data_IF_808282737717
#
_entry.id   IF_808282737717
#
_cell.length_a   1.000
_cell.length_b   1.000
_cell.length_c   1.000
_cell.angle_alpha   90.00
_cell.angle_beta   90.00
_cell.angle_gamma   90.00
#
_symmetry.space_group_name_H-M   'P 1'
#
loop_
_entity.id
_entity.type
_entity.pdbx_description
1 polymer ?
#
# COMPACT_ATOMS: atom_id res chain seq x y z
N UNK A 1 -6.37 7.46 18.32
CA UNK A 1 -6.47 7.26 16.91
C UNK A 1 -7.26 7.83 16.13
N UNK A 2 -6.92 8.17 14.83
CA UNK A 2 -7.76 8.96 13.78
C UNK A 2 -8.73 8.41 13.24
N UNK A 3 -10.18 9.05 13.58
CA UNK A 3 -11.32 7.99 12.63
C UNK A 3 -11.70 9.34 12.11
N UNK A 4 -11.66 8.77 10.58
CA UNK A 4 -12.28 9.62 9.21
C UNK A 4 -13.28 10.66 9.40
N UNK A 5 -14.37 10.32 10.05
CA UNK A 5 -15.58 9.96 10.27
C UNK A 5 -15.98 11.59 11.40
N UNK A 6 -15.06 11.93 11.94
CA UNK A 6 -15.06 13.00 12.90
C UNK A 6 -14.31 14.30 12.34
N UNK A 7 -13.19 14.30 12.04
CA UNK A 7 -11.88 15.24 11.57
C UNK A 7 -12.29 15.69 9.89
N UNK A 8 -12.93 14.84 9.15
CA UNK A 8 -12.58 14.91 7.38
C UNK A 8 -14.22 15.76 7.42
N UNK A 9 -15.23 15.48 8.02
CA UNK A 9 -16.68 16.15 6.91
C UNK A 9 -16.30 17.65 7.84
N UNK A 10 -15.75 17.66 8.76
CA UNK A 10 -15.19 19.43 8.57
C UNK A 10 -14.00 19.72 7.49
N UNK A 11 -12.97 19.23 7.25
CA UNK A 11 -12.25 19.73 6.95
C UNK A 11 -12.29 19.19 5.13
N UNK A 12 -12.95 18.59 5.09
CA UNK A 12 -13.32 18.81 3.37
C UNK A 12 -14.42 19.40 3.12
N UNK A 13 -15.35 19.95 4.09
CA UNK A 13 -16.41 20.60 4.36
C UNK A 13 -15.71 22.47 3.68
N UNK A 14 -14.74 22.82 5.20
CA UNK A 14 -14.70 23.92 5.05
C UNK A 14 -13.25 24.27 4.14
N UNK A 15 -12.65 23.65 3.55
CA UNK A 15 -11.64 23.47 2.51
C UNK A 15 -11.85 23.64 1.27
N UNK A 16 -13.23 23.17 0.54
CA UNK A 16 -13.80 22.80 -0.32
C UNK A 16 -14.75 23.77 -1.00
N UNK A 17 -14.36 24.48 -2.70
CA UNK A 17 -14.80 24.97 -3.33
C UNK A 17 -15.02 23.78 -4.28
N UNK A 18 -16.09 23.33 -4.08
CA UNK A 18 -16.59 22.03 -4.93
C UNK A 18 -16.82 20.79 -4.75
N UNK A 19 -17.41 19.24 -4.95
CA UNK A 19 -17.30 18.51 -4.23
C UNK A 19 -16.08 17.28 -4.83
N UNK A 20 -15.36 16.81 -4.49
CA UNK A 20 -14.43 16.07 -4.64
C UNK A 20 -14.93 14.28 -4.09
N UNK A 21 -14.74 14.07 -5.45
CA UNK A 21 -15.02 12.66 -5.81
C UNK A 21 -14.36 11.83 -5.82
N UNK A 22 -14.22 10.53 -5.20
CA UNK A 22 -13.03 9.38 -5.06
C UNK A 22 -13.47 8.07 -4.68
N UNK A 23 -12.57 6.98 -4.80
CA UNK A 23 -13.14 5.50 -4.77
C UNK A 23 -12.26 5.18 -3.38
N UNK A 24 -13.17 5.38 -2.22
CA UNK A 24 -12.53 5.50 -1.02
C UNK A 24 -12.44 4.09 0.07
N UNK A 25 -11.03 3.71 0.65
CA UNK A 25 -11.35 2.62 1.53
C UNK A 25 -12.23 3.00 2.71
N UNK A 26 -13.05 1.94 3.38
CA UNK A 26 -13.69 1.86 4.51
C UNK A 26 -12.71 1.57 5.67
N UNK A 27 -13.27 1.80 6.96
CA UNK A 27 -12.15 1.66 8.10
C UNK A 27 -10.65 1.40 8.26
N UNK A 28 -10.39 2.31 7.58
CA UNK A 28 -8.65 2.62 7.71
C UNK A 28 -7.66 3.13 9.09
N UNK A 29 -8.80 3.02 9.64
CA UNK A 29 -8.06 3.25 11.22
C UNK A 29 -8.41 1.57 11.99
N UNK A 30 -8.99 0.72 11.37
CA UNK A 30 -8.86 -0.99 12.08
C UNK A 30 -7.71 -1.53 11.86
N UNK A 31 -7.11 -1.66 12.95
CA UNK A 31 -6.08 -2.17 12.57
C UNK A 31 -5.23 -3.17 14.23
N UNK A 32 -5.27 -4.60 13.73
CA UNK A 32 -5.07 -5.76 15.18
C UNK A 32 -3.42 -5.73 15.46
N UNK A 33 -2.67 -4.99 15.98
CA UNK A 33 -1.16 -5.53 16.23
C UNK A 33 -0.72 -6.54 16.95
N UNK A 34 -2.11 -7.20 17.07
CA UNK A 34 -1.80 -8.26 18.10
C UNK A 34 -0.38 -9.74 16.80
N UNK A 35 -0.18 -10.08 16.92
CA UNK A 35 0.95 -11.21 16.03
C UNK A 35 1.82 -10.41 15.12
N UNK A 36 1.73 -8.95 15.14
CA UNK A 36 2.93 -8.35 14.56
C UNK A 36 3.90 -7.96 15.25
N UNK A 37 3.91 -8.03 16.26
CA UNK A 37 5.27 -7.77 17.15
C UNK A 37 4.88 -6.40 17.50
N UNK A 38 3.83 -5.40 17.38
CA UNK A 38 3.80 -3.94 17.76
C UNK A 38 3.21 -4.01 18.78
N UNK A 39 4.04 -2.91 19.79
CA UNK A 39 3.07 -2.00 20.55
C UNK A 39 2.14 -1.01 20.38
N UNK A 40 1.02 -0.87 20.93
CA UNK A 40 -0.58 -0.29 20.83
C UNK A 40 0.58 1.39 20.41
N UNK A 41 0.90 1.70 21.31
CA UNK A 41 1.42 3.07 20.54
C UNK A 41 2.29 3.28 19.33
N UNK A 42 3.10 2.43 18.99
CA UNK A 42 3.93 2.00 17.22
C UNK A 42 2.42 2.48 16.73
N UNK A 43 1.54 1.35 16.87
CA UNK A 43 0.54 1.32 16.10
C UNK A 43 -0.38 2.36 15.97
N UNK A 44 -0.50 3.23 17.05
CA UNK A 44 -1.23 4.39 16.79
C UNK A 44 -0.59 5.51 15.90
N UNK A 45 0.62 5.46 16.16
CA UNK A 45 2.00 6.27 15.09
C UNK A 45 1.87 6.18 13.79
N UNK A 46 1.71 4.77 13.39
CA UNK A 46 1.95 4.39 11.84
C UNK A 46 1.08 5.18 11.65
N UNK A 47 1.31 5.42 9.76
CA UNK A 47 0.36 5.54 8.91
C UNK A 47 -0.23 4.38 8.66
N UNK A 48 -1.36 4.97 8.56
CA UNK A 48 -2.72 3.54 7.86
C UNK A 48 -1.84 2.74 6.51
N UNK A 49 -1.30 3.68 6.03
CA UNK A 49 -0.86 2.58 4.55
C UNK A 49 0.12 1.71 4.98
N UNK A 50 1.20 2.02 5.80
CA UNK A 50 1.92 0.93 6.47
C UNK A 50 1.28 -0.32 7.09
N UNK A 51 -0.26 -0.22 7.85
CA UNK A 51 -0.76 -1.19 8.38
C UNK A 51 -1.33 -2.20 7.40
N UNK A 52 -2.08 -1.11 6.77
CA UNK A 52 -2.79 -1.84 5.50
C UNK A 52 -1.60 -2.88 4.74
N UNK A 53 -0.55 -2.29 4.82
CA UNK A 53 0.42 -3.14 3.65
C UNK A 53 1.03 -4.38 4.93
N UNK A 54 1.03 -4.39 6.39
CA UNK A 54 0.85 -5.36 6.78
C UNK A 54 -0.22 -6.56 7.11
N UNK A 55 -1.32 -6.11 6.68
CA UNK A 55 -2.58 -6.79 6.94
C UNK A 55 -2.72 -7.46 5.71
N UNK A 56 -2.22 -6.65 4.10
CA UNK A 56 -1.84 -7.44 2.81
C UNK A 56 -0.92 -8.53 2.69
N UNK A 57 -0.09 -8.11 3.67
CA UNK A 57 1.06 -9.14 3.50
C UNK A 57 0.60 -10.60 4.40
N UNK A 58 0.33 -10.56 5.51
CA UNK A 58 -0.45 -11.41 6.40
C UNK A 58 -1.38 -12.18 5.57
N UNK A 59 -2.26 -11.97 4.74
CA UNK A 59 -3.30 -12.19 3.94
C UNK A 59 -2.25 -13.11 3.04
N UNK A 60 -1.37 -12.78 1.94
CA UNK A 60 -0.43 -13.48 1.16
C UNK A 60 -0.10 -14.69 1.20
N UNK A 61 0.35 -14.76 3.06
CA UNK A 61 1.35 -15.56 3.38
C UNK A 61 0.17 -16.56 3.90
N UNK A 62 -0.92 -16.20 4.52
CA UNK A 62 -2.51 -16.87 4.60
C UNK A 62 -2.90 -17.62 3.70
N UNK A 63 -2.79 -17.42 2.46
CA UNK A 63 -3.19 -17.97 1.45
C UNK A 63 -2.15 -18.68 0.23
N UNK A 64 -0.85 -18.53 0.85
CA UNK A 64 0.55 -19.38 0.07
C UNK A 64 0.22 -20.73 1.18
N UNK A 65 0.49 -20.64 2.50
CA UNK A 65 0.08 -21.59 3.44
C UNK A 65 -0.98 -22.33 2.94
N UNK A 66 -2.25 -22.18 3.06
CA UNK A 66 -3.14 -22.24 2.85
C UNK A 66 -3.11 -23.49 1.15
N UNK A 67 -2.85 -22.87 -0.14
CA UNK A 67 -1.99 -23.54 -0.95
C UNK A 67 -1.03 -24.77 -1.28
N UNK A 68 -0.92 -24.88 -0.06
CA UNK A 68 0.32 -25.78 0.29
C UNK A 68 2.35 -24.87 -0.54
N UNK A 69 1.91 -23.81 -0.55
CA UNK A 69 3.25 -23.00 -1.19
C UNK A 69 3.91 -22.39 0.02
N UNK A 70 4.02 -22.79 1.24
CA UNK A 70 5.03 -22.12 2.04
C UNK A 70 5.88 -22.53 1.72
N UNK A 71 7.22 -21.47 2.06
CA UNK A 71 8.39 -21.39 1.97
C UNK A 71 9.00 -22.85 2.25
N UNK A 72 10.23 -23.38 1.67
CA UNK A 72 10.65 -24.57 2.48
C UNK A 72 11.61 -23.73 3.74
N UNK A 73 11.98 -24.60 4.62
CA UNK A 73 12.87 -24.34 5.49
C UNK A 73 14.32 -23.72 4.99
N UNK A 74 14.41 -23.56 3.57
CA UNK A 74 16.19 -23.63 3.40
C UNK A 74 15.64 -22.03 2.67
N UNK A 75 14.25 -21.22 2.50
CA UNK A 75 13.94 -20.61 1.39
C UNK A 75 13.03 -19.58 2.49
N UNK A 76 12.62 -19.65 3.89
CA UNK A 76 11.78 -18.93 4.47
C UNK A 76 12.39 -17.66 4.92
N UNK A 77 13.70 -17.59 4.48
CA UNK A 77 13.87 -16.20 5.21
C UNK A 77 14.53 -14.94 3.67
N UNK A 78 14.62 -15.74 2.57
CA UNK A 78 14.93 -15.58 1.32
C UNK A 78 13.63 -14.56 0.76
N UNK A 79 12.78 -14.02 1.17
CA UNK A 79 12.03 -13.11 0.91
C UNK A 79 12.49 -11.59 0.63
N UNK A 80 11.82 -11.28 -0.50
CA UNK A 80 12.61 -9.89 -0.99
C UNK A 80 10.93 -9.00 -0.89
N UNK A 81 11.21 -7.73 -0.80
CA UNK A 81 9.92 -6.81 -0.54
C UNK A 81 10.09 -5.60 -1.16
N UNK A 82 9.09 -5.62 -1.86
CA UNK A 82 8.93 -4.17 -2.93
C UNK A 82 7.81 -3.64 -2.83
N UNK A 83 7.84 -2.27 -2.16
CA UNK A 83 6.47 -1.72 -1.98
C UNK A 83 6.37 -0.36 -2.94
N UNK A 84 5.29 -0.31 -3.09
CA UNK A 84 5.30 1.24 -3.85
C UNK A 84 4.29 2.16 -3.07
N UNK A 85 4.69 3.15 -2.86
CA UNK A 85 4.23 4.24 -1.85
C UNK A 85 4.87 5.71 -2.21
N UNK A 86 3.72 6.79 -1.94
CA UNK A 86 4.41 8.15 -2.31
C UNK A 86 3.36 9.30 -1.22
N UNK A 87 1.98 8.84 -0.63
CA UNK A 87 1.85 9.44 0.08
C UNK A 87 2.11 9.95 1.34
N UNK A 88 2.20 11.05 2.42
CA UNK A 88 2.66 11.53 3.16
C UNK A 88 1.45 12.34 3.97
N UNK A 89 0.23 12.05 3.74
CA UNK A 89 -0.67 12.97 4.13
C UNK A 89 -0.63 12.66 5.46
N UNK A 90 -0.31 11.18 6.39
CA UNK A 90 -0.41 11.03 7.72
C UNK A 90 0.62 11.73 8.60
N UNK A 91 1.83 11.77 7.75
CA UNK A 91 2.83 12.59 8.63
C UNK A 91 2.57 14.00 8.93
N UNK A 92 1.82 14.27 7.58
CA UNK A 92 1.61 16.32 7.72
C UNK A 92 0.14 16.28 8.43
N UNK A 93 -0.98 15.31 9.28
CA UNK A 93 -1.85 15.05 9.73
C UNK A 93 -1.07 14.95 11.14
N UNK A 94 0.30 13.93 11.87
CA UNK A 94 0.49 14.01 13.08
C UNK A 94 1.50 15.27 13.10
N UNK A 95 1.33 15.98 12.29
CA UNK A 95 2.51 17.68 12.56
C UNK A 95 1.62 18.61 13.08
N UNK A 96 0.08 18.32 12.17
CA UNK A 96 -0.54 19.09 12.74
C UNK A 96 -1.39 19.04 14.22
N UNK A 97 -1.02 18.29 14.79
CA UNK A 97 -1.37 17.83 16.33
C UNK A 97 -0.62 17.35 16.81
N UNK A 98 0.98 17.90 16.82
CA UNK A 98 2.03 17.73 17.71
C UNK A 98 2.08 16.34 18.14
N UNK A 99 1.81 15.55 17.63
CA UNK A 99 1.83 13.69 17.53
C UNK A 99 3.20 13.09 16.95
N UNK A 100 3.78 14.27 16.64
CA UNK A 100 5.58 14.11 15.88
C UNK A 100 6.89 13.95 16.90
N UNK A 101 6.39 14.52 18.15
CA UNK A 101 7.85 14.36 19.00
C UNK A 101 7.85 12.51 19.25
N UNK A 102 7.49 11.68 18.64
CA UNK A 102 7.37 10.44 19.27
C UNK A 102 8.84 9.46 18.21
N UNK A 103 9.59 8.74 18.48
CA UNK A 103 10.45 8.12 17.54
C UNK A 103 9.73 6.68 16.95
N UNK A 104 8.39 7.26 17.24
CA UNK A 104 7.32 5.85 16.60
C UNK A 104 6.64 6.78 15.61
N UNK A 105 6.24 8.19 15.30
CA UNK A 105 6.40 9.10 14.60
C UNK A 105 6.96 8.81 13.26
N UNK A 106 8.18 9.23 13.68
CA UNK A 106 9.45 8.94 12.93
C UNK A 106 9.55 7.84 11.97
N UNK A 107 9.61 6.35 12.64
CA UNK A 107 9.68 5.53 11.20
C UNK A 107 8.40 4.86 11.21
N UNK A 108 7.29 5.10 12.16
CA UNK A 108 5.41 5.17 11.71
C UNK A 108 5.19 5.88 10.07
N UNK A 109 5.91 7.18 9.72
CA UNK A 109 5.50 7.54 8.55
C UNK A 109 6.88 7.75 7.66
N UNK A 110 8.00 7.45 7.87
CA UNK A 110 9.35 7.16 6.55
C UNK A 110 8.66 6.33 5.52
N UNK A 111 8.45 6.93 4.34
CA UNK A 111 8.37 6.28 3.29
C UNK A 111 9.09 4.86 3.06
N UNK A 112 10.62 5.32 3.21
CA UNK A 112 11.35 4.09 3.00
C UNK A 112 11.23 3.23 4.43
N UNK A 113 10.87 3.26 5.16
CA UNK A 113 10.91 2.10 6.32
C UNK A 113 9.60 1.02 5.93
N UNK A 114 8.65 1.88 5.42
CA UNK A 114 7.35 0.42 4.55
C UNK A 114 7.89 -0.86 4.38
N UNK A 115 8.49 -0.80 3.42
CA UNK A 115 9.39 -2.18 3.04
C UNK A 115 9.93 -2.87 3.98
N UNK A 116 11.09 -2.27 5.04
CA UNK A 116 12.03 -2.68 6.18
C UNK A 116 10.96 -3.16 7.06
N UNK A 117 9.47 -2.47 7.69
CA UNK A 117 9.44 -2.83 8.80
C UNK A 117 8.07 -4.47 7.98
N UNK A 118 7.76 -4.56 7.10
CA UNK A 118 7.43 -5.79 6.34
C UNK A 118 8.46 -7.33 6.94
N UNK A 119 9.50 -6.23 6.22
CA UNK A 119 10.71 -7.42 6.45
C UNK A 119 11.32 -7.84 7.58
N UNK A 120 10.86 -6.75 8.89
CA UNK A 120 11.10 -6.70 10.12
C UNK A 120 9.94 -7.98 11.13
N UNK A 121 8.84 -7.58 10.92
CA UNK A 121 7.77 -7.77 11.30
C UNK A 121 7.32 -9.76 10.92
N UNK A 122 8.25 -10.54 9.28
CA UNK A 122 7.86 -11.20 9.07
C UNK A 122 9.46 -12.11 8.72
N UNK A 123 10.39 -11.69 9.60
CA UNK A 123 11.92 -11.72 9.75
C UNK A 123 12.30 -12.45 8.08
N UNK A 124 12.23 -11.25 7.57
CA UNK A 124 12.52 -11.40 5.61
C UNK A 124 14.09 -10.93 5.72
N UNK A 125 14.80 -11.89 4.81
CA UNK A 125 15.96 -10.80 4.98
C UNK A 125 16.44 -11.06 3.19
N UNK A 126 15.41 -10.86 2.24
CA UNK A 126 16.09 -10.39 1.00
C UNK A 126 15.98 -9.08 0.70
N UNK A 127 16.26 -8.58 -0.25
CA UNK A 127 16.56 -6.81 -0.67
C UNK A 127 15.09 -6.53 -0.13
N UNK A 128 14.91 -5.00 0.56
CA UNK A 128 13.78 -4.36 0.87
C UNK A 128 14.03 -2.94 0.37
N UNK A 129 13.16 -2.74 -0.17
CA UNK A 129 12.73 -1.41 -0.82
C UNK A 129 11.51 -0.89 -1.15
N UNK A 130 11.35 0.17 -0.78
CA UNK A 130 10.32 1.33 -1.13
C UNK A 130 10.71 1.96 -2.26
N UNK A 131 9.71 2.20 -3.05
CA UNK A 131 9.83 2.82 -4.90
C UNK A 131 9.07 3.63 -4.83
N UNK A 132 9.00 5.04 -5.03
CA UNK A 132 7.91 5.98 -5.98
C UNK A 132 8.74 6.94 -6.93
N UNK A 133 7.64 6.15 -7.85
CA UNK A 133 7.55 6.78 -8.86
C UNK A 133 6.12 7.07 -9.41
N UNK A 134 5.26 7.99 -8.38
CA UNK A 134 4.24 8.18 -8.45
C UNK A 134 3.27 6.92 -9.07
N UNK A 135 2.22 6.85 -9.78
CA UNK A 135 1.47 6.22 -10.70
C UNK A 135 2.56 4.69 -10.65
N UNK A 136 3.37 4.81 -11.00
CA UNK A 136 4.05 3.74 -11.62
C UNK A 136 4.60 2.89 -10.51
N UNK A 137 4.75 3.20 -9.03
CA UNK A 137 5.70 2.90 -8.30
C UNK A 137 5.57 1.05 -7.90
N UNK A 138 4.32 0.35 -8.32
CA UNK A 138 3.78 -0.68 -7.84
C UNK A 138 4.47 -1.51 -9.05
N UNK A 139 4.44 -0.96 -10.55
CA UNK A 139 5.28 -1.65 -11.22
C UNK A 139 6.30 -1.60 -11.59
N UNK A 140 6.90 -0.40 -11.33
CA UNK A 140 8.85 -0.75 -11.20
C UNK A 140 9.16 -1.64 -10.25
N UNK A 141 8.25 -1.92 -8.88
CA UNK A 141 8.35 -2.91 -7.88
C UNK A 141 8.24 -4.12 -8.25
N UNK A 142 7.24 -4.49 -9.10
CA UNK A 142 7.25 -5.52 -9.61
C UNK A 142 8.25 -5.79 -10.33
N UNK A 143 8.77 -4.82 -11.22
CA UNK A 143 9.93 -5.34 -12.22
C UNK A 143 10.99 -5.52 -11.75
N UNK A 144 11.75 -4.59 -10.37
CA UNK A 144 12.70 -4.85 -9.68
C UNK A 144 12.71 -6.59 -8.83
N UNK A 145 11.38 -6.37 -8.40
CA UNK A 145 11.33 -7.83 -8.09
C UNK A 145 11.19 -9.30 -8.73
N UNK A 146 11.22 -8.75 -10.30
CA UNK A 146 10.99 -9.69 -11.47
C UNK A 146 12.88 -10.21 -11.51
N UNK A 147 13.39 -8.88 -11.45
CA UNK A 147 15.23 -8.92 -11.65
C UNK A 147 15.99 -9.82 -10.42
N UNK A 148 15.38 -9.36 -8.87
CA UNK A 148 15.80 -10.07 -8.07
C UNK A 148 16.08 -11.60 -7.80
N UNK A 149 14.48 -11.65 -8.29
CA UNK A 149 14.07 -13.47 -8.37
C UNK A 149 15.08 -14.26 -9.55
N UNK A 150 15.35 -13.34 -10.77
CA UNK A 150 16.18 -13.94 -11.87
C UNK A 150 17.84 -14.04 -11.21
N UNK A 151 18.25 -12.67 -10.77
CA UNK A 151 19.65 -12.89 -10.04
C UNK A 151 19.88 -13.72 -8.83
N UNK A 152 18.95 -14.26 -8.36
CA UNK A 152 18.64 -14.90 -6.77
C UNK A 152 19.23 -14.32 -5.67
N UNK A 153 18.46 -13.26 -5.38
CA UNK A 153 18.73 -12.18 -4.81
C UNK A 153 17.65 -12.66 -3.76
N UNK A 154 16.77 -13.33 -3.98
CA UNK A 154 15.81 -13.89 -2.79
C UNK A 154 15.26 -14.97 -4.11
N UNK A 155 14.40 -15.86 -3.10
CA UNK A 155 13.87 -17.39 -3.69
C UNK A 155 12.51 -16.98 -3.75
N UNK A 156 11.64 -15.68 -3.22
CA UNK A 156 10.34 -15.28 -3.27
C UNK A 156 10.17 -13.66 -3.28
N UNK A 157 9.14 -13.05 -3.75
CA UNK A 157 9.52 -11.73 -3.59
C UNK A 157 7.77 -11.20 -3.34
N UNK A 158 7.73 -10.35 -2.21
CA UNK A 158 6.57 -9.54 -2.10
C UNK A 158 6.04 -8.46 -2.72
N UNK A 159 5.32 -7.96 -3.67
CA UNK A 159 5.26 -7.32 -4.01
C UNK A 159 3.84 -6.27 -3.82
N UNK A 160 4.22 -5.13 -3.10
CA UNK A 160 2.54 -4.17 -2.65
C UNK A 160 2.97 -2.91 -3.16
N UNK A 161 1.63 -2.27 -3.52
CA UNK A 161 1.30 -1.09 -3.42
C UNK A 161 -0.22 -0.61 -2.54
N UNK A 162 0.29 0.60 -2.10
CA UNK A 162 -0.63 1.58 -1.21
C UNK A 162 -0.74 2.93 -1.70
N UNK A 163 -2.49 3.58 -1.86
CA UNK A 163 -2.49 4.97 -1.59
C UNK A 163 -3.58 5.10 -0.62
N UNK A 164 -3.59 6.00 -0.06
CA UNK A 164 -4.26 6.73 0.87
C UNK A 164 -4.41 7.65 0.62
N UNK A 165 -5.58 8.70 1.05
CA UNK A 165 -6.15 10.24 0.80
C UNK A 165 -6.73 10.65 1.94
N UNK A 166 -5.38 10.78 2.93
CA UNK A 166 -6.37 11.33 4.43
C UNK A 166 -6.51 12.93 4.31
N UNK A 167 -5.30 13.56 3.66
CA UNK A 167 -5.87 15.30 3.37
C UNK A 167 -6.76 15.63 2.35
N UNK A 168 -7.17 16.61 2.18
CA UNK A 168 -7.76 17.41 0.65
C UNK A 168 -6.28 18.26 0.63
N UNK A 169 -5.29 18.55 1.08
CA UNK A 169 -4.56 19.23 0.19
C UNK A 169 -3.97 18.86 -1.24
N UNK A 170 -3.99 17.56 -1.29
CA UNK A 170 -3.41 16.92 -2.52
C UNK A 170 -4.44 16.86 -3.82
N UNK A 171 -5.85 16.84 -2.78
CA UNK A 171 -7.11 16.96 -4.21
C UNK A 171 -6.88 17.83 -4.37
N UNK A 172 -6.94 18.63 -3.86
CA UNK A 172 -6.64 20.71 -4.41
C UNK A 172 -5.94 20.82 -5.23
N UNK A 173 -4.66 20.22 -4.84
CA UNK A 173 -3.34 20.53 -5.68
C UNK A 173 -3.76 19.94 -7.12
N UNK A 174 -4.73 18.90 -6.88
CA UNK A 174 -4.54 17.96 -8.40
C UNK A 174 -5.61 18.75 -9.02
N UNK A 175 -6.91 19.60 -8.29
CA UNK A 175 -7.37 19.34 -9.18
C UNK A 175 -6.92 21.22 -9.64
N UNK A 176 -6.33 21.95 -8.75
CA UNK A 176 -5.95 23.26 -9.63
C UNK A 176 -4.99 23.20 -10.96
N UNK A 177 -4.55 21.99 -11.02
CA UNK A 177 -3.58 21.24 -12.21
C UNK A 177 -4.36 20.65 -13.14
N UNK A 178 -5.77 21.03 -12.76
CA UNK A 178 -6.81 20.48 -13.88
C UNK A 178 -6.42 18.94 -14.40
N UNK A 179 -6.24 18.36 -13.28
CA UNK A 179 -5.92 16.80 -13.10
C UNK A 179 -7.12 15.83 -13.17
N UNK A 180 -7.55 16.42 -12.01
CA UNK A 180 -9.04 15.74 -11.67
C UNK A 180 -10.19 16.44 -12.29
N UNK A 181 -11.55 15.11 -13.07
CA UNK A 181 -12.12 15.06 -13.61
C UNK A 181 -13.41 15.89 -12.47
N UNK A 182 -14.37 16.87 -13.21
CA UNK A 182 -15.05 17.30 -12.42
C UNK A 182 -15.91 16.38 -11.52
N UNK A 183 -16.39 15.72 -12.69
CA UNK A 183 -17.34 14.73 -11.79
C UNK A 183 -16.94 13.61 -11.65
N UNK A 184 -15.57 12.89 -11.14
CA UNK A 184 -15.04 12.23 -10.35
C UNK A 184 -14.84 10.58 -11.56
N UNK A 185 -15.04 10.86 -12.51
CA UNK A 185 -15.05 9.62 -13.54
C UNK A 185 -13.65 9.97 -14.26
N UNK A 186 -13.20 8.73 -14.24
CA UNK A 186 -12.10 8.53 -15.42
C UNK A 186 -12.99 7.94 -16.84
N UNK A 187 -13.08 8.64 -17.63
CA UNK A 187 -13.45 8.63 -18.87
C UNK A 187 -12.50 8.18 -20.40
N UNK A 188 -12.27 6.91 -19.83
CA UNK A 188 -10.77 6.56 -20.35
C UNK A 188 -10.93 6.08 -22.12
N UNK A 189 -10.53 6.59 -23.03
CA UNK A 189 -10.57 6.47 -24.17
C UNK A 189 -11.87 7.05 -24.77
N UNK A 190 -12.43 8.09 -24.01
CA UNK A 190 -13.75 8.80 -24.44
C UNK A 190 -12.98 10.13 -25.00
N UNK A 191 -13.95 10.60 -26.24
CA UNK A 191 -13.28 12.55 -26.30
C UNK A 191 -13.92 13.30 -25.78
N UNK A 192 -14.87 12.55 -24.17
CA UNK A 192 -14.69 13.89 -22.96
C UNK A 192 -14.10 14.41 -22.44
N UNK A 193 -12.80 13.17 -22.22
CA UNK A 193 -11.99 12.98 -20.70
C UNK A 193 -11.66 14.47 -20.70
N UNK A 194 -11.88 14.30 -19.58
CA UNK A 194 -11.24 15.78 -18.50
C UNK A 194 -10.35 15.55 -17.29
N UNK A 195 -10.18 14.25 -16.66
CA UNK A 195 -9.11 14.28 -16.02
C UNK A 195 -9.55 12.68 -15.28
N UNK A 196 -8.81 12.62 -14.02
CA UNK A 196 -9.37 11.34 -13.24
C UNK A 196 -9.97 11.10 -12.36
N UNK A 197 -10.34 10.26 -11.69
CA UNK A 197 -11.03 10.38 -10.40
C UNK A 197 -10.26 9.50 -9.54
N UNK A 198 -10.02 10.17 -8.25
CA UNK A 198 -9.16 9.94 -7.09
C UNK A 198 -9.53 8.18 -6.66
N UNK A 199 -8.47 7.61 -6.44
CA UNK A 199 -8.57 6.44 -5.64
C UNK A 199 -7.90 6.02 -4.18
N UNK A 200 -8.48 5.31 -3.73
CA UNK A 200 -7.71 4.46 -2.53
C UNK A 200 -7.51 2.44 -2.71
N UNK A 201 -6.22 2.02 -2.22
CA UNK A 201 -6.43 0.98 -2.49
C UNK A 201 -5.11 0.52 -2.02
N UNK A 202 -4.72 -0.29 -1.26
CA UNK A 202 -3.81 -1.16 -1.18
C UNK A 202 -3.68 -2.57 -1.62
N UNK A 203 -2.60 -3.55 -2.11
CA UNK A 203 -2.93 -4.57 -2.91
C UNK A 203 -1.53 -5.03 -2.83
N UNK A 204 -1.30 -6.83 -2.54
CA UNK A 204 0.37 -7.20 -2.73
C UNK A 204 -0.40 -8.87 -3.01
N UNK A 205 0.92 -8.67 -3.95
CA UNK A 205 1.04 -10.12 -4.94
C UNK A 205 2.56 -10.76 -4.02
N UNK A 206 2.26 -12.54 -4.42
CA UNK A 206 3.86 -13.27 -3.76
C UNK A 206 4.20 -13.42 -5.68
N UNK A 207 5.41 -13.22 -5.81
CA UNK A 207 5.94 -13.79 -7.11
C UNK A 207 7.02 -14.94 -6.32
N UNK A 208 7.32 -16.09 -7.51
CA UNK A 208 8.21 -17.09 -7.28
C UNK A 208 8.59 -17.17 -8.64
N UNK A 209 10.22 -17.64 -8.36
CA UNK A 209 10.52 -17.88 -9.82
C UNK A 209 9.45 -19.47 -10.14
N UNK A 210 9.72 -19.19 -11.55
CA UNK A 210 8.81 -20.67 -12.17
C UNK A 210 9.44 -21.99 -12.31
N UNK A 211 9.11 -22.83 -11.40
CA UNK A 211 9.81 -24.74 -11.44
C UNK A 211 9.07 -25.08 -12.82
N UNK A 212 10.76 -25.21 -13.55
CA UNK A 212 10.25 -26.10 -14.58
C UNK A 212 9.69 -27.32 -14.44
N UNK A 213 8.18 -27.49 -15.09
CA UNK A 213 7.49 -28.65 -15.15
C UNK A 213 8.08 -29.59 -15.58
N UNK A 214 7.95 -30.44 -15.70
CA UNK A 214 8.66 -32.29 -16.29
C UNK A 214 8.52 -31.96 -18.07
N UNK A 215 7.31 -31.25 -18.07
CA UNK A 215 7.05 -31.25 -19.26
C UNK A 215 7.84 -29.62 -20.23
N UNK A 216 9.04 -29.08 -19.48
CA UNK A 216 9.14 -27.83 -19.84
C UNK A 216 8.45 -26.58 -19.55
N UNK A 217 7.16 -26.88 -19.18
CA UNK A 217 6.31 -25.88 -19.24
C UNK A 217 6.83 -24.77 -18.12
N UNK A 218 6.82 -23.55 -17.90
CA UNK A 218 7.07 -22.32 -16.84
C UNK A 218 5.80 -22.18 -16.40
N UNK A 219 5.51 -22.71 -15.24
CA UNK A 219 3.88 -22.28 -14.29
C UNK A 219 4.62 -20.98 -13.09
N UNK A 220 4.43 -19.75 -14.20
CA UNK A 220 4.59 -18.56 -12.72
C UNK A 220 3.11 -18.63 -11.92
N UNK A 221 3.26 -19.52 -10.88
CA UNK A 221 2.51 -18.93 -9.52
C UNK A 221 2.48 -17.47 -8.71
N UNK A 222 0.95 -16.48 -8.92
CA UNK A 222 0.93 -16.02 -8.18
C UNK A 222 -0.34 -15.83 -6.97
N UNK A 223 0.08 -15.79 -6.04
CA UNK A 223 -0.90 -15.68 -4.81
C UNK A 223 -1.36 -13.91 -4.60
N UNK A 224 -2.11 -13.54 -4.55
CA UNK A 224 -2.58 -11.87 -4.62
C UNK A 224 -3.88 -11.88 -3.64
N UNK A 225 -3.64 -11.11 -2.45
CA UNK A 225 -4.45 -10.92 -2.01
C UNK A 225 -4.62 -9.20 -2.21
N UNK A 226 -6.12 -8.73 -2.37
CA UNK A 226 -6.23 -7.12 -2.38
C UNK A 226 -7.10 -7.10 -1.20
N UNK A 227 -6.78 -6.23 -0.82
CA UNK A 227 -7.62 -4.83 0.29
C UNK A 227 -8.81 -4.56 -0.62
N UNK A 228 -9.86 -4.94 -1.62
CA UNK A 228 -10.59 -4.23 -1.85
C UNK A 228 -11.77 -3.77 -0.67
N UNK A 229 -11.77 -3.13 -0.24
CA UNK A 229 -12.76 -3.10 0.73
C UNK A 229 -13.79 -2.50 -0.33
N UNK A 230 -14.97 -2.62 -0.70
CA UNK A 230 -16.22 -2.01 -1.74
C UNK A 230 -16.19 -0.67 -1.30
N UNK A 231 -15.77 -0.01 -2.56
CA UNK A 231 -15.73 1.24 -2.97
C UNK A 231 -17.11 1.95 -3.09
N UNK A 232 -17.55 2.18 -2.19
CA UNK A 232 -19.10 3.29 -1.66
C UNK A 232 -18.99 4.37 -2.63
N UNK A 233 -19.22 4.88 -3.79
CA UNK A 233 -19.24 6.02 -4.27
C UNK A 233 -20.12 6.75 -4.02
N UNK A 234 -19.55 7.81 -2.99
CA UNK A 234 -21.46 8.58 -2.45
C UNK A 234 -21.12 10.42 -3.75
N UNK A 235 -21.83 9.89 -3.90
CA UNK A 235 -22.51 11.34 -4.88
C UNK A 235 -23.07 12.25 -3.61
#
# INVERSE_FOLDING_TARGET
MYRRDDAESLAWQAGAQGAYFGGLIWAVEGFDPAGLRLGKTEATLMDPQHRLLMQAAAEVLLLESGAGRAPSARTAGLQGVYVGISSTDYARLLGKYWLDASPYAATGNALSVAAGRLSFAFDWRGPSLSVDTACSSSLVGTHLSCQGLRQQDCAAALVAGTNLTLTPDTCMVFKQAGMLAADGRCKTLDSSADGYGRGEACGAVSLRSAEEGADGTASATAAAASLALTSAIRS
#
